data_IF_100162090460
#
_entry.id   IF_100162090460
#
_cell.length_a   1.000
_cell.length_b   1.000
_cell.length_c   1.000
_cell.angle_alpha   90.00
_cell.angle_beta   90.00
_cell.angle_gamma   90.00
#
_symmetry.space_group_name_H-M   'P 1'
#
loop_
_entity.id
_entity.type
_entity.pdbx_description
1 polymer ?
#
# COMPACT_ATOMS: atom_id res chain seq x y z
N UNK A 1 -13.13 -40.78 66.35
CA UNK A 1 -13.39 -40.47 65.00
C UNK A 1 -13.46 -39.29 64.40
N UNK A 2 -12.11 -38.74 63.82
CA UNK A 2 -12.28 -37.72 63.36
C UNK A 2 -12.11 -37.66 61.57
N UNK A 3 -13.22 -37.52 60.81
CA UNK A 3 -13.20 -37.23 59.44
C UNK A 3 -12.85 -35.89 58.97
N UNK A 4 -11.77 -36.39 58.44
CA UNK A 4 -11.54 -35.60 57.77
C UNK A 4 -11.58 -35.25 56.20
N UNK A 5 -12.30 -33.77 56.19
CA UNK A 5 -13.18 -33.80 54.89
C UNK A 5 -11.93 -32.70 53.82
N UNK A 6 -11.37 -33.57 53.15
CA UNK A 6 -10.66 -33.21 51.91
C UNK A 6 -11.61 -32.04 51.24
N UNK A 7 -11.15 -30.54 51.26
CA UNK A 7 -11.68 -29.68 50.12
C UNK A 7 -10.83 -30.27 49.29
N UNK A 8 -10.97 -30.60 48.28
CA UNK A 8 -10.74 -30.73 46.59
C UNK A 8 -10.56 -29.11 46.26
N UNK A 9 -9.45 -28.43 46.16
CA UNK A 9 -9.23 -27.12 45.41
C UNK A 9 -9.61 -27.84 43.80
N UNK A 10 -10.50 -27.20 43.34
CA UNK A 10 -10.49 -27.37 41.89
C UNK A 10 -9.82 -25.84 41.55
N UNK A 11 -8.54 -26.24 41.04
CA UNK A 11 -7.64 -25.31 40.00
C UNK A 11 -8.72 -25.30 38.66
N UNK A 12 -9.42 -24.19 38.74
CA UNK A 12 -9.87 -23.83 37.05
C UNK A 12 -8.32 -22.78 36.79
N UNK A 13 -8.42 -24.27 35.17
CA UNK A 13 -7.08 -23.54 34.42
C UNK A 13 -7.41 -22.01 33.74
N UNK A 14 -7.03 -21.38 34.17
CA UNK A 14 -6.82 -20.07 33.43
C UNK A 14 -6.87 -20.44 31.89
N UNK A 15 -7.56 -20.31 31.33
CA UNK A 15 -7.61 -20.15 29.54
C UNK A 15 -6.94 -19.01 29.37
N UNK A 16 -5.47 -18.90 29.14
CA UNK A 16 -5.10 -18.16 28.58
C UNK A 16 -5.95 -18.16 27.42
N UNK A 17 -6.55 -16.81 26.89
CA UNK A 17 -7.08 -16.06 25.77
C UNK A 17 -5.43 -15.50 25.18
N UNK A 18 -5.45 -16.66 24.70
CA UNK A 18 -4.84 -15.84 23.61
C UNK A 18 -5.22 -14.90 22.68
N UNK A 19 -4.19 -13.29 23.18
CA UNK A 19 -5.01 -12.15 22.74
C UNK A 19 -4.49 -12.28 21.29
N UNK A 20 -5.48 -12.15 20.24
CA UNK A 20 -5.21 -11.92 19.22
C UNK A 20 -4.48 -10.47 18.79
N UNK A 21 -3.60 -10.45 18.52
CA UNK A 21 -2.88 -9.65 18.31
C UNK A 21 -4.25 -9.14 17.05
N UNK A 22 -4.03 -7.37 17.51
CA UNK A 22 -5.19 -6.77 16.84
C UNK A 22 -4.14 -7.01 15.27
N UNK A 23 -5.24 -7.70 14.00
CA UNK A 23 -4.87 -7.84 13.18
C UNK A 23 -4.17 -6.25 12.52
N UNK A 24 -3.18 -5.91 11.88
CA UNK A 24 -2.43 -5.28 11.19
C UNK A 24 -3.81 -4.16 10.38
N UNK A 25 -3.83 -3.57 10.53
CA UNK A 25 -4.53 -2.38 9.88
C UNK A 25 -3.78 -2.95 8.12
N UNK A 26 -4.58 -3.32 7.50
CA UNK A 26 -4.07 -3.25 5.88
C UNK A 26 -4.15 -1.90 5.51
N UNK A 27 -3.32 -1.62 4.65
CA UNK A 27 -3.30 -0.46 4.12
C UNK A 27 -4.27 -0.55 2.99
N UNK A 28 -4.59 0.76 2.96
CA UNK A 28 -5.92 1.07 1.83
C UNK A 28 -5.58 2.32 1.14
N UNK A 29 -6.14 2.60 -0.02
CA UNK A 29 -6.21 4.08 -0.50
C UNK A 29 -6.51 4.89 0.20
N UNK A 30 -6.07 5.96 0.19
CA UNK A 30 -6.76 7.42 0.87
C UNK A 30 -7.71 8.00 0.02
N UNK A 31 -8.93 8.57 0.69
CA UNK A 31 -9.66 9.04 -0.27
C UNK A 31 -9.29 10.49 -0.95
N UNK A 32 -9.51 10.72 -2.25
CA UNK A 32 -9.11 11.40 -3.11
C UNK A 32 -9.39 13.11 -2.71
N UNK A 33 -8.84 13.84 -2.65
CA UNK A 33 -9.74 14.81 -2.67
C UNK A 33 -9.74 15.96 -3.60
N UNK A 34 -10.77 16.61 -3.19
CA UNK A 34 -11.22 17.48 -5.02
C UNK A 34 -10.11 18.20 -5.16
N UNK A 35 -9.21 18.62 -5.10
CA UNK A 35 -8.12 19.31 -5.49
C UNK A 35 -6.94 18.41 -6.11
N UNK A 36 -7.06 17.56 -5.44
CA UNK A 36 -6.18 16.21 -6.65
C UNK A 36 -6.96 15.78 -7.78
N UNK A 37 -8.32 15.28 -7.50
CA UNK A 37 -9.02 15.26 -8.62
C UNK A 37 -9.15 15.91 -9.82
N UNK A 38 -9.01 17.27 -9.32
CA UNK A 38 -8.84 18.29 -11.00
C UNK A 38 -7.67 18.34 -11.18
N UNK A 39 -6.18 18.30 -10.59
CA UNK A 39 -5.04 18.44 -11.50
C UNK A 39 -4.78 17.28 -11.80
N UNK A 40 -5.60 15.87 -11.58
CA UNK A 40 -5.39 14.70 -12.03
C UNK A 40 -6.17 14.67 -13.56
N UNK A 41 -7.20 15.18 -13.47
CA UNK A 41 -7.71 15.53 -14.95
C UNK A 41 -7.22 16.30 -15.79
N UNK A 42 -6.14 17.50 -15.13
CA UNK A 42 -5.45 17.99 -16.52
C UNK A 42 -4.36 17.80 -16.47
N UNK A 43 -3.59 17.14 -15.07
CA UNK A 43 -1.84 16.65 -16.02
C UNK A 43 -1.45 15.47 -15.83
N UNK A 44 -2.86 14.31 -15.71
CA UNK A 44 -1.99 12.99 -15.94
C UNK A 44 -2.94 12.17 -17.28
N UNK A 45 -2.25 12.11 -18.05
CA UNK A 45 -2.94 11.18 -19.70
C UNK A 45 -4.02 10.32 -18.91
N UNK A 46 -4.90 10.37 -19.69
CA UNK A 46 -5.97 8.55 -20.05
C UNK A 46 -6.90 8.74 -18.97
N UNK A 47 -7.30 8.15 -19.02
CA UNK A 47 -8.74 7.49 -17.47
C UNK A 47 -8.36 6.42 -17.19
N UNK A 48 -8.93 6.13 -15.83
CA UNK A 48 -8.93 4.97 -14.91
C UNK A 48 -8.27 5.17 -13.75
N UNK A 49 -6.98 5.98 -13.52
CA UNK A 49 -6.31 6.78 -12.52
C UNK A 49 -7.30 6.42 -11.36
N UNK A 50 -7.07 5.55 -10.27
CA UNK A 50 -7.30 5.60 -8.75
C UNK A 50 -6.36 6.07 -8.03
N UNK A 51 -6.68 7.09 -7.25
CA UNK A 51 -5.64 7.71 -6.18
C UNK A 51 -5.75 6.86 -4.69
N UNK A 52 -3.73 6.75 -4.76
CA UNK A 52 -3.14 5.75 -3.55
C UNK A 52 -3.53 6.75 -2.67
N UNK A 53 -2.25 7.53 -2.32
CA UNK A 53 -2.04 8.63 -1.35
C UNK A 53 -1.50 10.05 -2.04
N UNK A 54 -1.44 11.00 -1.45
CA UNK A 54 -0.89 11.76 -1.72
C UNK A 54 -0.07 12.39 -0.15
N UNK A 55 1.39 12.88 -0.51
CA UNK A 55 2.05 13.69 -0.08
C UNK A 55 3.05 15.12 0.22
N UNK A 56 3.24 15.56 1.43
CA UNK A 56 3.63 17.19 1.77
C UNK A 56 4.65 17.69 2.62
N UNK A 57 5.42 17.95 2.02
CA UNK A 57 6.49 18.87 2.79
C UNK A 57 7.15 19.94 2.60
N UNK A 58 7.99 20.37 3.09
CA UNK A 58 8.51 21.69 2.83
C UNK A 58 9.03 22.05 1.37
N UNK A 59 9.40 20.55 0.89
CA UNK A 59 10.42 20.43 -0.20
C UNK A 59 9.63 20.25 -1.48
N UNK A 60 8.41 18.95 -1.37
CA UNK A 60 7.72 18.65 -2.10
C UNK A 60 6.37 18.76 -1.69
N UNK A 61 4.86 18.19 -3.04
CA UNK A 61 3.58 17.93 -2.91
C UNK A 61 3.76 16.96 -4.06
N UNK A 62 3.48 15.63 -3.60
CA UNK A 62 3.18 14.64 -4.58
C UNK A 62 1.85 13.94 -4.25
N UNK A 63 1.74 13.03 -5.08
CA UNK A 63 0.10 12.30 -5.28
C UNK A 63 0.44 11.19 -5.87
N UNK A 64 0.12 9.71 -6.05
CA UNK A 64 0.35 8.76 -6.67
C UNK A 64 -1.02 8.08 -6.74
N UNK A 65 -0.99 7.24 -7.96
CA UNK A 65 -2.12 7.01 -8.89
C UNK A 65 -1.65 5.35 -9.69
N UNK A 66 -2.82 4.54 -9.32
CA UNK A 66 -2.57 3.42 -10.61
C UNK A 66 -3.44 3.63 -11.16
N UNK A 67 -3.46 2.89 -12.17
CA UNK A 67 -4.26 2.59 -12.90
C UNK A 67 -4.18 0.09 -13.69
N UNK A 68 -4.89 0.33 -14.10
CA UNK A 68 -4.74 -1.26 -15.24
C UNK A 68 -3.97 -2.49 -14.07
N UNK A 69 -4.40 -2.67 -12.47
CA UNK A 69 -3.29 -3.82 -12.06
C UNK A 69 -4.45 -4.84 -12.92
N UNK A 70 -3.35 -5.99 -13.42
CA UNK A 70 -3.04 -7.31 -14.06
C UNK A 70 -2.48 -8.41 -13.24
N UNK A 71 -2.92 -9.31 -12.99
CA UNK A 71 -2.45 -10.60 -12.52
C UNK A 71 -1.21 -11.28 -13.47
N UNK A 72 -0.09 -11.44 -13.70
CA UNK A 72 0.70 -11.88 -14.45
C UNK A 72 1.66 -12.90 -13.92
N UNK A 73 1.10 -14.21 -13.46
CA UNK A 73 1.74 -15.33 -12.26
C UNK A 73 2.02 -14.60 -11.03
N UNK A 74 3.03 -14.70 -10.16
CA UNK A 74 2.87 -13.90 -8.91
C UNK A 74 3.30 -12.74 -9.11
N UNK A 75 3.26 -11.87 -9.61
CA UNK A 75 3.32 -10.39 -9.94
C UNK A 75 2.16 -9.96 -10.30
N UNK A 76 1.91 -8.55 -10.22
CA UNK A 76 0.64 -7.75 -10.39
C UNK A 76 1.16 -6.62 -11.57
N UNK A 77 1.08 -6.52 -12.53
CA UNK A 77 1.32 -5.29 -13.43
C UNK A 77 0.54 -4.63 -13.86
N UNK A 78 1.24 -3.30 -13.72
CA UNK A 78 0.07 -1.77 -13.59
C UNK A 78 0.69 -0.65 -13.98
N UNK A 79 0.47 0.33 -14.54
CA UNK A 79 0.28 1.68 -14.45
C UNK A 79 0.72 2.87 -13.58
N UNK A 80 2.05 3.18 -12.99
CA UNK A 80 1.67 4.10 -11.69
C UNK A 80 1.78 5.60 -12.09
N UNK A 81 1.03 6.25 -11.98
CA UNK A 81 1.02 8.01 -12.17
C UNK A 81 1.65 8.27 -11.10
N UNK A 82 2.44 9.17 -11.33
CA UNK A 82 3.16 10.45 -9.90
C UNK A 82 2.98 12.29 -10.51
N UNK A 83 2.06 12.59 -9.83
CA UNK A 83 2.09 14.37 -10.11
C UNK A 83 2.94 14.68 -8.65
N UNK A 84 3.76 15.55 -9.05
CA UNK A 84 4.83 16.04 -8.44
C UNK A 84 5.14 17.77 -8.87
N UNK A 85 5.45 18.22 -7.83
CA UNK A 85 5.62 19.74 -7.72
C UNK A 85 6.47 20.23 -6.79
N UNK A 86 7.60 20.77 -6.71
CA UNK A 86 9.14 21.46 -6.14
C UNK A 86 8.75 22.74 -5.25
N UNK A 87 8.83 22.54 -3.69
CA UNK A 87 8.28 24.35 -3.48
C UNK A 87 9.59 25.37 -4.44
N UNK A 88 8.67 26.11 -4.46
CA UNK A 88 9.19 27.44 -5.36
C UNK A 88 8.97 27.30 -6.88
N UNK A 89 8.55 26.10 -7.06
CA UNK A 89 8.08 26.04 -9.02
C UNK A 89 6.59 26.22 -9.22
N UNK A 90 6.12 26.70 -10.34
CA UNK A 90 5.40 26.51 -10.19
C UNK A 90 4.28 25.50 -11.32
N UNK A 91 5.18 24.90 -12.35
CA UNK A 91 4.24 23.97 -12.73
C UNK A 91 4.53 22.37 -11.95
N UNK A 92 3.53 21.64 -12.05
CA UNK A 92 3.30 20.68 -12.01
C UNK A 92 4.11 19.56 -13.05
N UNK A 93 5.06 18.67 -12.48
CA UNK A 93 5.27 17.16 -13.45
C UNK A 93 4.34 16.16 -13.13
N UNK A 94 4.03 15.76 -14.34
CA UNK A 94 3.54 14.15 -13.87
C UNK A 94 4.92 13.39 -14.74
N UNK A 95 4.30 11.95 -14.38
CA UNK A 95 4.91 10.81 -15.08
C UNK A 95 4.07 9.79 -15.01
N UNK A 96 4.26 8.74 -15.98
CA UNK A 96 3.57 7.49 -16.01
C UNK A 96 4.81 6.53 -16.28
N UNK A 97 4.51 5.50 -15.52
CA UNK A 97 5.64 4.38 -14.97
C UNK A 97 4.70 3.19 -15.37
N UNK A 98 5.21 2.32 -16.09
CA UNK A 98 4.73 0.89 -16.04
C UNK A 98 5.97 0.37 -14.61
N UNK A 99 4.85 -0.70 -14.08
CA UNK A 99 5.23 -1.00 -12.57
C UNK A 99 4.96 -2.48 -12.64
N UNK A 100 5.22 -3.48 -11.23
CA UNK A 100 4.76 -4.47 -10.56
C UNK A 100 5.31 -4.18 -9.77
N UNK A 101 4.27 -5.21 -9.16
CA UNK A 101 4.31 -5.21 -7.63
C UNK A 101 4.78 -7.14 -7.70
N UNK A 102 5.93 -7.28 -7.19
CA UNK A 102 6.41 -8.35 -6.84
C UNK A 102 5.67 -9.24 -5.72
N UNK A 103 4.46 -9.95 -6.03
CA UNK A 103 3.80 -10.02 -4.25
C UNK A 103 4.41 -11.22 -3.45
N UNK A 104 5.21 -11.50 -3.40
CA UNK A 104 5.97 -12.85 -2.87
C UNK A 104 6.59 -12.04 -2.21
N UNK A 105 7.75 -11.03 -2.92
CA UNK A 105 8.52 -10.71 -1.87
C UNK A 105 8.37 -8.85 -0.94
N UNK A 106 6.98 -8.48 -1.75
CA UNK A 106 6.73 -7.29 -1.10
C UNK A 106 7.56 -5.71 -1.43
N UNK A 107 7.75 -5.86 -2.97
CA UNK A 107 8.80 -5.05 -3.54
C UNK A 107 8.04 -4.90 -4.99
N UNK A 108 7.98 -3.13 -5.15
CA UNK A 108 7.73 -3.03 -6.75
C UNK A 108 9.41 -2.92 -7.45
N UNK A 109 8.76 -3.35 -8.48
CA UNK A 109 9.85 -2.98 -9.91
C UNK A 109 8.83 -1.77 -11.00
N UNK A 110 10.12 -1.17 -11.59
CA UNK A 110 9.66 -0.93 -12.78
C UNK A 110 10.21 -1.20 -14.41
N UNK A 111 9.87 -1.00 -15.36
CA UNK A 111 9.86 -1.43 -16.69
C UNK A 111 10.88 0.09 -16.84
N UNK A 112 11.72 -0.62 -17.21
CA UNK A 112 13.32 0.30 -18.51
C UNK A 112 12.62 0.62 -19.48
N UNK A 113 13.53 1.46 -20.21
CA UNK A 113 13.52 2.00 -21.86
C UNK A 113 13.66 0.33 -22.50
N UNK A 114 14.28 -0.48 -22.19
CA UNK A 114 14.64 -1.72 -23.06
C UNK A 114 13.78 -2.53 -22.46
N UNK A 115 13.12 -2.83 -21.62
CA UNK A 115 12.00 -3.76 -21.28
C UNK A 115 12.25 -4.77 -20.34
N UNK A 116 13.65 -4.34 -19.97
CA UNK A 116 14.11 -4.62 -18.47
C UNK A 116 13.15 -4.91 -17.04
N UNK A 117 12.62 -5.53 -16.45
CA UNK A 117 11.89 -5.16 -14.74
C UNK A 117 13.69 -4.75 -14.03
N UNK A 118 13.41 -3.58 -13.56
CA UNK A 118 14.39 -2.99 -12.37
C UNK A 118 14.00 -2.93 -11.16
N UNK A 119 14.49 -3.17 -10.12
CA UNK A 119 13.95 -2.93 -9.10
C UNK A 119 13.96 -1.07 -8.21
N UNK A 120 12.47 -1.09 -7.92
CA UNK A 120 12.34 0.32 -7.46
C UNK A 120 12.40 0.21 -6.29
N UNK A 121 13.25 1.34 -5.64
CA UNK A 121 13.78 1.72 -4.03
C UNK A 121 12.41 2.41 -3.44
N UNK A 122 12.35 0.75 -2.54
CA UNK A 122 11.23 1.24 -1.55
C UNK A 122 11.00 1.85 -0.55
N UNK A 123 9.77 2.39 0.29
CA UNK A 123 10.51 2.93 1.26
C UNK A 123 9.37 2.54 2.30
N UNK A 124 9.38 3.15 3.37
CA UNK A 124 8.88 2.63 4.66
C UNK A 124 6.98 2.14 4.38
N UNK A 125 6.74 1.31 4.31
CA UNK A 125 5.42 0.79 4.01
C UNK A 125 4.99 0.31 3.25
N UNK A 126 6.15 -0.01 1.66
CA UNK A 126 6.04 -0.29 0.50
C UNK A 126 5.31 -2.01 0.53
N UNK A 127 5.98 -3.08 1.80
CA UNK A 127 5.37 -4.58 1.86
C UNK A 127 3.55 -4.20 1.93
N UNK A 128 3.36 -3.20 2.63
CA UNK A 128 1.97 -3.12 2.83
C UNK A 128 1.09 -2.73 1.52
N UNK A 129 1.44 -1.68 1.09
CA UNK A 129 0.75 -1.24 -0.30
C UNK A 129 1.02 -2.85 -1.35
N UNK A 130 1.98 -3.19 -1.49
CA UNK A 130 2.50 -4.27 -2.28
C UNK A 130 1.21 -5.26 -1.93
N UNK A 131 0.99 -5.71 -0.78
CA UNK A 131 0.08 -6.75 -0.68
C UNK A 131 -1.51 -5.68 -0.93
N UNK A 132 -1.62 -4.59 -0.87
CA UNK A 132 -2.98 -4.36 -1.21
C UNK A 132 -3.47 -4.34 -2.76
N UNK A 133 -1.68 -4.25 -3.74
CA UNK A 133 -1.90 -4.16 -4.92
C UNK A 133 -2.41 -5.34 -5.74
N UNK A 134 -1.79 -6.38 -4.43
CA UNK A 134 -1.79 -8.07 -5.04
C UNK A 134 -3.67 -8.43 -4.81
N UNK A 135 -4.06 -7.48 -4.04
CA UNK A 135 -5.53 -8.39 -3.97
C UNK A 135 -6.36 -7.44 -4.78
N UNK A 136 -6.13 -7.10 -5.71
CA UNK A 136 -7.02 -5.90 -7.14
C UNK A 136 -7.29 -6.59 -7.74
N UNK A 137 -6.73 -7.49 -8.81
CA UNK A 137 -6.75 -7.84 -9.51
C UNK A 137 -7.98 -9.38 -9.38
#
# INVERSE_FOLDING_TARGET
MRRFLGRAVVALPLGLVAGLAPARADWLPQTEPPRWSELRQRELPGEGWRFMEAMRNDQVEAAEYLRFPTAVGETVELEAGLLLRRSGQPDWTSRVLPMRAVCRDGRMERKAADGQWTPYPGRAGTAVKVRWICSQP
#
